data_IF_925271350709
#
_entry.id   IF_925271350709
#
_cell.length_a   1.000
_cell.length_b   1.000
_cell.length_c   1.000
_cell.angle_alpha   90.00
_cell.angle_beta   90.00
_cell.angle_gamma   90.00
#
_symmetry.space_group_name_H-M   'P 1'
#
loop_
_entity.id
_entity.type
_entity.pdbx_description
1 polymer ?
#
# COMPACT_ATOMS: atom_id res chain seq x y z
N UNK A 1 -25.92 -35.10 -21.74
CA UNK A 1 -24.86 -34.23 -20.35
C UNK A 1 -26.25 -33.42 -20.11
N UNK A 2 -26.94 -32.99 -18.77
CA UNK A 2 -27.84 -32.21 -18.88
C UNK A 2 -27.03 -31.25 -18.28
N UNK A 3 -27.67 -29.63 -18.22
CA UNK A 3 -27.05 -28.85 -17.55
C UNK A 3 -28.14 -28.11 -16.46
N UNK A 4 -28.02 -27.46 -15.36
CA UNK A 4 -28.52 -26.51 -14.83
C UNK A 4 -28.26 -25.75 -14.13
N UNK A 5 -28.84 -24.65 -13.83
CA UNK A 5 -28.10 -23.35 -12.70
C UNK A 5 -29.21 -22.91 -11.70
N UNK A 6 -28.16 -23.80 -10.87
CA UNK A 6 -28.95 -23.14 -9.71
C UNK A 6 -28.98 -21.71 -9.00
N UNK A 7 -29.87 -21.36 -8.00
CA UNK A 7 -30.02 -20.10 -8.17
C UNK A 7 -28.65 -19.17 -7.70
N UNK A 8 -27.64 -19.94 -6.66
CA UNK A 8 -26.25 -19.13 -6.59
C UNK A 8 -25.68 -18.95 -7.63
N UNK A 9 -25.78 -18.95 -8.79
CA UNK A 9 -24.75 -19.31 -9.85
C UNK A 9 -25.29 -17.76 -10.13
N UNK A 10 -26.50 -17.10 -9.82
CA UNK A 10 -26.33 -15.49 -10.32
C UNK A 10 -25.78 -14.82 -9.23
N UNK A 11 -25.53 -15.31 -7.85
CA UNK A 11 -24.96 -14.31 -7.05
C UNK A 11 -23.28 -14.87 -7.45
N UNK A 12 -22.88 -16.28 -8.16
CA UNK A 12 -21.58 -15.80 -8.37
C UNK A 12 -21.18 -15.22 -9.63
N UNK A 13 -22.25 -14.70 -10.76
CA UNK A 13 -21.99 -14.51 -11.82
C UNK A 13 -22.02 -12.74 -11.60
N UNK A 14 -22.81 -12.01 -10.78
CA UNK A 14 -22.85 -10.96 -9.98
C UNK A 14 -21.50 -10.86 -9.26
N UNK A 15 -20.86 -11.43 -8.47
CA UNK A 15 -19.55 -11.83 -8.09
C UNK A 15 -18.33 -11.39 -8.41
N UNK A 16 -18.68 -12.65 -10.09
CA UNK A 16 -17.10 -12.12 -10.78
C UNK A 16 -17.18 -10.78 -11.92
N UNK A 17 -18.76 -10.39 -12.46
CA UNK A 17 -18.32 -8.77 -13.04
C UNK A 17 -18.06 -8.09 -12.03
N UNK A 18 -18.81 -8.09 -10.67
CA UNK A 18 -18.02 -6.78 -10.06
C UNK A 18 -16.88 -6.95 -9.87
N UNK A 19 -15.45 -8.16 -9.72
CA UNK A 19 -14.56 -8.36 -9.72
C UNK A 19 -13.84 -7.76 -10.90
N UNK A 20 -14.18 -8.20 -12.05
CA UNK A 20 -13.99 -7.71 -13.34
C UNK A 20 -13.88 -5.74 -13.35
N UNK A 21 -15.41 -5.37 -13.25
CA UNK A 21 -15.14 -4.14 -12.92
C UNK A 21 -14.23 -3.50 -11.84
N UNK A 22 -13.58 -4.05 -10.48
CA UNK A 22 -12.97 -3.60 -9.28
C UNK A 22 -11.48 -3.59 -10.28
N UNK A 23 -11.07 -4.89 -11.14
CA UNK A 23 -10.07 -5.36 -11.65
C UNK A 23 -9.30 -4.05 -12.52
N UNK A 24 -10.96 -3.79 -13.34
CA UNK A 24 -10.15 -2.96 -14.23
C UNK A 24 -10.40 -1.43 -14.02
N UNK A 25 -11.15 -0.94 -12.63
CA UNK A 25 -10.56 0.21 -12.15
C UNK A 25 -9.40 0.35 -11.39
N UNK A 26 -8.98 -0.65 -10.98
CA UNK A 26 -7.59 -0.93 -10.20
C UNK A 26 -6.58 -0.89 -11.23
N UNK A 27 -6.70 -1.05 -12.57
CA UNK A 27 -5.69 -0.88 -13.64
C UNK A 27 -4.86 0.52 -13.59
N UNK A 28 -5.34 1.05 -13.09
CA UNK A 28 -5.02 3.05 -13.04
C UNK A 28 -4.20 3.34 -12.00
N UNK A 29 -4.08 2.03 -10.95
CA UNK A 29 -2.75 1.91 -9.99
C UNK A 29 -1.56 0.62 -10.28
N UNK A 30 -1.83 0.36 -11.45
CA UNK A 30 -0.77 -0.59 -11.55
C UNK A 30 0.50 -0.27 -11.72
N UNK A 31 1.05 1.00 -12.06
CA UNK A 31 2.01 1.58 -11.72
C UNK A 31 3.26 1.75 -10.97
N UNK A 32 2.69 0.59 -10.09
CA UNK A 32 3.39 0.90 -8.53
C UNK A 32 3.33 -1.38 -8.71
N UNK A 33 4.26 -1.63 -7.72
CA UNK A 33 4.13 -3.32 -7.83
C UNK A 33 2.79 -3.49 -6.59
N UNK A 34 2.53 -3.19 -5.83
CA UNK A 34 1.69 -3.18 -5.02
C UNK A 34 0.32 -3.42 -5.80
N UNK A 35 0.31 -2.07 -6.71
CA UNK A 35 -1.00 -2.64 -7.48
C UNK A 35 -0.65 -3.11 -8.67
N UNK A 36 -0.28 -3.79 -9.24
CA UNK A 36 -0.02 -5.42 -9.97
C UNK A 36 -0.27 -6.31 -9.42
N UNK A 37 0.18 -6.26 -8.49
CA UNK A 37 0.22 -7.73 -7.04
C UNK A 37 -1.67 -7.64 -6.70
N UNK A 38 -1.96 -6.33 -6.39
CA UNK A 38 -3.73 -5.91 -6.43
C UNK A 38 -4.50 -6.62 -7.30
N UNK A 39 -4.00 -6.29 -8.91
CA UNK A 39 -4.86 -6.46 -10.26
C UNK A 39 -4.53 -8.00 -10.35
N UNK A 40 -3.37 -8.51 -9.77
CA UNK A 40 -3.62 -10.20 -9.72
C UNK A 40 -4.61 -11.13 -9.09
N UNK A 41 -4.42 -10.27 -8.07
CA UNK A 41 -5.32 -10.72 -6.51
C UNK A 41 -6.88 -10.75 -7.91
N UNK A 42 -7.15 -9.87 -8.12
CA UNK A 42 -8.81 -9.38 -8.83
C UNK A 42 -8.91 -10.49 -9.70
N UNK A 43 -7.72 -10.78 -11.04
CA UNK A 43 -7.88 -11.25 -11.35
C UNK A 43 -8.28 -13.11 -11.47
N UNK A 44 -7.44 -13.65 -10.18
CA UNK A 44 -7.26 -14.53 -9.64
C UNK A 44 -8.61 -14.90 -8.88
N UNK A 45 -9.68 -13.97 -8.47
CA UNK A 45 -10.80 -14.03 -7.75
C UNK A 45 -11.68 -14.35 -9.02
N UNK A 46 -11.52 -13.52 -10.15
CA UNK A 46 -12.35 -13.66 -11.59
C UNK A 46 -12.14 -15.18 -11.98
N UNK A 47 -11.36 -15.66 -12.16
CA UNK A 47 -10.71 -16.98 -12.53
C UNK A 47 -11.56 -18.61 -11.25
N UNK A 48 -11.81 -17.97 -10.15
CA UNK A 48 -11.85 -18.68 -9.11
C UNK A 48 -13.41 -18.52 -9.10
N UNK A 49 -14.08 -17.33 -9.55
CA UNK A 49 -15.74 -17.20 -9.26
C UNK A 49 -16.28 -18.03 -10.40
N UNK A 50 -15.98 -17.60 -11.80
CA UNK A 50 -16.46 -17.89 -12.71
C UNK A 50 -15.97 -19.36 -12.69
N UNK A 51 -15.26 -20.15 -11.77
CA UNK A 51 -14.82 -21.40 -12.36
C UNK A 51 -15.56 -22.06 -11.66
N UNK A 52 -16.11 -21.63 -10.42
CA UNK A 52 -17.45 -22.01 -9.73
C UNK A 52 -18.50 -22.19 -10.47
N UNK A 53 -18.87 -20.69 -10.77
CA UNK A 53 -20.03 -20.87 -11.97
C UNK A 53 -20.10 -22.14 -12.81
N UNK A 54 -19.26 -22.22 -13.55
CA UNK A 54 -19.32 -22.64 -14.65
C UNK A 54 -19.04 -24.54 -13.80
N UNK A 55 -18.62 -24.49 -13.12
CA UNK A 55 -18.37 -26.17 -12.73
C UNK A 55 -19.78 -26.37 -11.80
N UNK A 56 -20.64 -25.37 -11.79
CA UNK A 56 -22.12 -25.69 -11.29
C UNK A 56 -23.17 -25.81 -12.07
N UNK A 57 -22.71 -25.61 -13.29
CA UNK A 57 -23.49 -25.96 -14.38
C UNK A 57 -23.76 -27.22 -15.40
N UNK A 58 -22.79 -28.30 -14.71
CA UNK A 58 -22.82 -29.58 -15.08
C UNK A 58 -23.54 -30.60 -14.20
N UNK A 59 -24.00 -31.28 -15.17
CA UNK A 59 -24.57 -32.51 -13.94
C UNK A 59 -24.02 -33.77 -13.70
N UNK A 60 -22.98 -33.93 -14.55
CA UNK A 60 -21.51 -34.77 -14.03
C UNK A 60 -20.51 -35.08 -13.47
N UNK A 61 -19.85 -36.10 -12.92
CA UNK A 61 -18.95 -35.77 -12.33
C UNK A 61 -17.67 -35.51 -12.56
N UNK A 62 -17.68 -35.87 -14.27
CA UNK A 62 -16.13 -35.13 -14.63
C UNK A 62 -16.34 -34.21 -14.68
N UNK A 63 -17.53 -33.40 -15.00
CA UNK A 63 -17.38 -32.06 -15.51
C UNK A 63 -17.05 -31.15 -13.85
N UNK A 64 -17.78 -31.28 -13.27
CA UNK A 64 -17.97 -30.73 -11.58
C UNK A 64 -16.16 -31.04 -11.30
N UNK A 65 -15.65 -31.95 -11.21
CA UNK A 65 -14.08 -32.08 -11.18
C UNK A 65 -12.97 -31.59 -12.01
N UNK A 66 -13.14 -31.82 -12.97
CA UNK A 66 -12.74 -30.95 -14.18
C UNK A 66 -12.49 -29.43 -13.90
N UNK A 67 -13.89 -28.90 -13.72
CA UNK A 67 -13.66 -27.41 -13.59
C UNK A 67 -13.21 -27.01 -11.99
N UNK A 68 -13.50 -28.02 -11.37
CA UNK A 68 -12.59 -28.18 -9.82
C UNK A 68 -11.31 -27.60 -10.08
N UNK A 69 -10.84 -28.35 -10.69
CA UNK A 69 -8.99 -27.52 -11.10
C UNK A 69 -8.84 -26.27 -11.36
N UNK A 70 -10.36 -25.46 -12.40
CA UNK A 70 -9.95 -24.36 -12.47
C UNK A 70 -10.21 -23.24 -11.48
N UNK A 71 -11.25 -24.10 -10.77
CA UNK A 71 -11.54 -23.22 -9.26
C UNK A 71 -10.09 -22.96 -7.74
N UNK A 72 -9.71 -24.35 -7.63
CA UNK A 72 -8.29 -24.18 -7.01
C UNK A 72 -7.08 -23.25 -8.10
N UNK A 73 -7.23 -23.38 -9.10
CA UNK A 73 -6.01 -22.45 -9.79
C UNK A 73 -6.77 -21.03 -9.64
N UNK A 74 -7.72 -20.34 -9.38
CA UNK A 74 -8.31 -19.26 -8.76
C UNK A 74 -7.68 -18.87 -7.00
N UNK A 75 -8.26 -20.00 -6.51
CA UNK A 75 -7.75 -20.37 -5.05
C UNK A 75 -6.63 -19.76 -4.68
N UNK A 76 -5.76 -21.25 -5.30
CA UNK A 76 -4.43 -20.57 -5.10
C UNK A 76 -3.47 -19.33 -5.46
N UNK A 77 -4.24 -19.05 -6.58
CA UNK A 77 -3.47 -17.59 -7.22
C UNK A 77 -3.64 -16.48 -6.58
N UNK A 78 -5.16 -17.03 -5.98
CA UNK A 78 -5.68 -15.38 -5.00
C UNK A 78 -4.82 -15.34 -3.69
N UNK A 79 -4.95 -16.80 -2.98
CA UNK A 79 -4.16 -16.46 -1.76
C UNK A 79 -2.93 -16.55 -1.90
N UNK A 80 -1.81 -16.66 -2.74
CA UNK A 80 -0.66 -16.33 -2.72
C UNK A 80 -0.67 -14.87 -3.58
N UNK A 81 -1.25 -14.44 -4.21
CA UNK A 81 -0.85 -13.07 -4.91
C UNK A 81 -1.51 -11.84 -3.50
N UNK A 82 -2.47 -12.20 -2.92
CA UNK A 82 -2.68 -11.49 -1.51
C UNK A 82 -1.55 -11.46 -0.43
N UNK A 83 -0.79 -12.24 -0.40
CA UNK A 83 0.00 -12.44 0.44
C UNK A 83 1.40 -11.61 0.33
N UNK A 84 1.45 -11.86 -1.08
CA UNK A 84 2.75 -10.84 -2.20
C UNK A 84 2.24 -9.59 -2.02
N UNK A 85 1.01 -9.48 -2.25
CA UNK A 85 0.36 -7.86 -2.38
C UNK A 85 0.44 -7.25 -0.89
N UNK A 86 0.20 -8.05 0.31
CA UNK A 86 0.60 -7.60 1.44
C UNK A 86 1.98 -7.32 1.69
N UNK A 87 2.78 -8.03 1.43
CA UNK A 87 4.59 -8.02 1.63
C UNK A 87 4.70 -6.42 0.59
N UNK A 88 4.65 -6.76 -0.22
CA UNK A 88 4.85 -5.37 -0.97
C UNK A 88 4.13 -3.70 -0.31
N UNK A 89 2.54 -3.96 -0.17
CA UNK A 89 2.26 -2.74 0.46
C UNK A 89 2.61 -2.38 1.82
N UNK A 90 3.27 -3.86 2.45
CA UNK A 90 4.25 -3.18 3.98
C UNK A 90 5.27 -2.25 3.26
N UNK A 91 5.85 -2.74 2.47
CA UNK A 91 7.41 -2.14 1.82
C UNK A 91 8.52 -3.22 2.03
N UNK A 92 8.06 -4.10 1.98
CA UNK A 92 8.81 -5.09 1.90
C UNK A 92 9.26 -5.87 0.60
N UNK A 93 9.56 -5.87 -0.11
CA UNK A 93 9.30 -5.85 -2.12
C UNK A 93 11.07 -6.66 -2.09
N UNK A 94 11.87 -6.20 -1.41
CA UNK A 94 12.92 -6.71 -1.42
C UNK A 94 12.93 -8.88 -0.82
N UNK A 95 11.87 -9.13 0.14
CA UNK A 95 11.32 -10.62 0.12
C UNK A 95 10.82 -10.41 -1.41
N UNK A 96 10.23 -10.48 -2.30
CA UNK A 96 10.13 -10.57 -3.51
C UNK A 96 10.78 -10.33 -4.08
N UNK A 97 12.09 -10.70 -3.99
CA UNK A 97 13.60 -10.92 -5.07
C UNK A 97 14.46 -11.64 -4.74
N UNK A 98 14.40 -12.80 -6.15
CA UNK A 98 15.44 -13.84 -5.32
C UNK A 98 15.23 -15.40 -4.45
N UNK A 99 16.11 -15.84 -3.75
CA UNK A 99 15.91 -17.17 -3.11
C UNK A 99 14.45 -16.85 -2.44
N UNK A 100 14.30 -16.74 -1.61
CA UNK A 100 13.05 -16.30 -0.80
C UNK A 100 11.49 -16.06 -1.67
N UNK A 101 11.55 -15.51 -2.79
CA UNK A 101 10.44 -15.92 -3.90
C UNK A 101 10.22 -17.34 -3.77
N UNK A 102 11.65 -17.57 -4.61
CA UNK A 102 11.39 -19.18 -4.70
C UNK A 102 10.81 -20.29 -3.62
N UNK A 103 11.17 -20.11 -2.30
CA UNK A 103 10.57 -20.39 -1.42
C UNK A 103 9.17 -20.60 -1.10
N UNK A 104 8.76 -19.15 -1.30
CA UNK A 104 7.12 -18.91 -1.17
C UNK A 104 6.54 -19.34 -2.08
N UNK A 105 7.04 -19.98 -3.27
CA UNK A 105 6.53 -20.49 -4.62
C UNK A 105 6.27 -22.19 -4.77
N UNK A 106 7.32 -22.57 -3.60
CA UNK A 106 7.28 -24.43 -3.82
C UNK A 106 5.73 -24.36 -3.08
N UNK A 107 4.70 -23.82 -2.37
CA UNK A 107 3.44 -24.30 -1.50
C UNK A 107 2.58 -23.84 -2.81
N UNK A 108 2.18 -22.75 -3.41
CA UNK A 108 1.37 -22.55 -4.38
C UNK A 108 2.07 -24.07 -5.62
N UNK A 109 3.16 -24.19 -5.93
CA UNK A 109 3.60 -25.28 -7.02
C UNK A 109 3.13 -26.14 -6.75
N UNK A 110 3.42 -26.60 -5.38
CA UNK A 110 2.94 -28.13 -4.97
C UNK A 110 1.26 -27.96 -4.98
N UNK A 111 0.47 -27.39 -4.17
CA UNK A 111 -0.89 -27.25 -4.53
C UNK A 111 -1.68 -27.37 -5.77
N UNK A 112 -0.32 -26.80 -6.70
CA UNK A 112 -1.11 -26.97 -8.35
C UNK A 112 -0.68 -27.97 -8.74
N UNK A 113 0.22 -29.03 -8.20
CA UNK A 113 0.58 -30.07 -9.10
C UNK A 113 -0.39 -31.15 -8.80
N UNK A 114 -0.68 -31.16 -6.97
CA UNK A 114 -1.63 -32.04 -6.31
C UNK A 114 -3.07 -31.74 -6.98
N UNK A 115 -3.67 -30.69 -7.16
CA UNK A 115 -4.85 -30.52 -7.79
C UNK A 115 -5.12 -31.08 -9.28
N UNK A 116 -3.79 -30.74 -10.03
CA UNK A 116 -3.90 -30.84 -11.38
C UNK A 116 -3.58 -32.63 -11.54
N UNK A 117 -3.13 -33.19 -10.50
CA UNK A 117 -2.75 -34.87 -10.48
C UNK A 117 -4.26 -35.49 -9.78
N UNK A 118 -5.35 -34.62 -9.30
CA UNK A 118 -6.22 -35.28 -8.60
C UNK A 118 -6.90 -36.69 -9.14
N UNK A 119 -6.88 -36.84 -10.19
CA UNK A 119 -7.15 -38.22 -10.51
C UNK A 119 -6.18 -39.70 -10.15
N UNK A 120 -5.22 -39.41 -9.91
CA UNK A 120 -3.95 -39.84 -9.75
C UNK A 120 -3.45 -40.61 -8.23
N UNK A 121 -4.41 -39.72 -7.09
CA UNK A 121 -4.55 -40.25 -5.83
C UNK A 121 -5.86 -39.89 -4.80
N UNK A 122 -5.63 -40.15 -3.48
CA UNK A 122 -6.67 -40.15 -2.94
C UNK A 122 -5.98 -38.72 -2.02
N UNK A 123 -5.18 -37.94 -2.29
CA UNK A 123 -4.68 -37.04 -1.01
C UNK A 123 -6.00 -35.79 -1.08
N UNK A 124 -6.14 -35.13 -2.14
CA UNK A 124 -7.09 -34.22 -2.00
C UNK A 124 -8.62 -34.55 -1.53
N UNK A 125 -9.14 -35.45 -2.53
CA UNK A 125 -9.96 -35.74 -2.16
C UNK A 125 -10.43 -37.57 -1.90
N UNK A 126 -11.09 -37.91 -0.92
CA UNK A 126 -10.86 -39.26 -0.69
C UNK A 126 -12.14 -39.92 -1.16
N UNK A 127 -13.38 -39.38 -0.95
CA UNK A 127 -14.30 -39.67 -1.76
C UNK A 127 -14.69 -38.36 -2.72
N UNK A 128 -15.62 -38.81 -3.86
CA UNK A 128 -16.04 -37.68 -4.76
C UNK A 128 -17.08 -38.35 -5.37
N UNK A 129 -18.79 -37.20 -4.67
CA UNK A 129 -19.78 -38.82 -5.31
C UNK A 129 -20.89 -37.72 -5.77
N UNK A 130 -21.85 -37.33 -6.70
CA UNK A 130 -22.80 -36.89 -6.99
C UNK A 130 -23.56 -36.95 -5.89
N UNK A 131 -24.54 -35.90 -5.54
CA UNK A 131 -25.67 -36.26 -4.26
C UNK A 131 -26.62 -34.97 -4.93
N UNK A 132 -27.94 -35.54 -4.76
CA UNK A 132 -28.97 -34.78 -5.32
C UNK A 132 -29.82 -33.43 -3.94
N UNK A 133 -29.40 -31.95 -3.86
CA UNK A 133 -30.11 -31.32 -2.81
C UNK A 133 -30.90 -30.74 -3.29
N UNK A 134 -32.04 -30.06 -3.04
CA UNK A 134 -33.28 -28.80 -3.56
C UNK A 134 -33.17 -28.46 -4.54
N UNK A 135 -33.06 -30.09 -6.21
CA UNK A 135 -33.42 -29.99 -7.21
C UNK A 135 -32.27 -30.22 -7.97
N UNK A 136 -30.68 -30.02 -7.40
CA UNK A 136 -29.51 -29.80 -8.38
C UNK A 136 -28.81 -30.88 -7.81
N UNK A 137 -27.60 -31.03 -8.85
CA UNK A 137 -26.74 -31.93 -8.72
C UNK A 137 -25.46 -31.58 -8.00
N UNK A 138 -24.89 -32.12 -6.94
CA UNK A 138 -23.89 -31.56 -6.39
C UNK A 138 -22.71 -32.22 -6.32
N UNK A 139 -21.48 -32.14 -6.01
CA UNK A 139 -20.79 -32.74 -5.78
C UNK A 139 -20.02 -32.71 -4.45
N UNK A 140 -20.94 -33.92 -3.32
CA UNK A 140 -20.09 -34.12 -2.18
C UNK A 140 -19.01 -34.98 -2.15
N UNK A 141 -18.17 -33.90 -1.16
CA UNK A 141 -16.47 -34.09 -1.02
C UNK A 141 -15.83 -34.86 0.51
N UNK A 142 -15.88 -35.83 0.22
CA UNK A 142 -14.81 -36.15 1.92
C UNK A 142 -13.11 -35.29 1.52
N UNK A 143 -12.55 -35.25 2.29
CA UNK A 143 -11.44 -34.19 2.33
C UNK A 143 -9.91 -35.09 2.53
N UNK A 144 -9.60 -35.40 1.93
CA UNK A 144 -8.18 -36.16 2.23
C UNK A 144 -7.12 -34.83 3.14
N UNK A 145 -5.97 -35.69 3.75
CA UNK A 145 -4.91 -35.08 3.91
C UNK A 145 -4.41 -33.56 3.06
N UNK A 146 -4.15 -34.17 1.83
CA UNK A 146 -3.34 -32.88 0.90
C UNK A 146 -4.43 -31.71 1.04
N UNK A 147 -5.88 -31.77 0.83
CA UNK A 147 -6.68 -31.11 1.16
C UNK A 147 -6.98 -29.82 2.42
N UNK A 148 -6.52 -30.49 3.48
CA UNK A 148 -5.97 -29.98 5.07
C UNK A 148 -4.49 -29.22 4.68
N UNK A 149 -3.82 -30.06 4.13
CA UNK A 149 -2.45 -28.92 4.23
C UNK A 149 -2.95 -28.06 3.39
N UNK A 150 -3.20 -28.27 2.22
CA UNK A 150 -3.73 -26.64 1.39
C UNK A 150 -4.12 -25.40 1.82
N UNK A 151 -5.41 -25.71 2.67
CA UNK A 151 -6.68 -25.36 3.50
C UNK A 151 -5.70 -24.22 4.66
N UNK A 152 -4.65 -25.36 5.60
CA UNK A 152 -3.81 -24.77 5.78
C UNK A 152 -2.74 -23.60 5.39
N UNK A 153 -2.05 -24.20 4.28
CA UNK A 153 -1.42 -23.13 4.20
C UNK A 153 -1.95 -21.94 3.69
N UNK A 154 -3.25 -22.52 2.84
CA UNK A 154 -3.85 -20.88 2.17
C UNK A 154 -4.39 -19.89 3.31
N UNK A 155 -4.80 -20.21 4.67
CA UNK A 155 -4.97 -19.69 5.80
C UNK A 155 -3.87 -18.94 6.51
N UNK A 156 -2.47 -19.75 6.22
CA UNK A 156 -1.72 -18.95 6.90
C UNK A 156 -0.53 -17.87 6.06
N UNK A 157 -1.06 -17.76 4.66
CA UNK A 157 -0.65 -16.97 3.71
C UNK A 157 -2.06 -15.56 3.67
N UNK A 158 -2.81 -15.99 4.01
CA UNK A 158 -3.99 -15.10 4.21
C UNK A 158 -3.32 -14.25 5.80
N UNK A 159 -3.48 -14.57 6.62
CA UNK A 159 -2.98 -14.62 8.28
C UNK A 159 -1.95 -13.87 8.58
N UNK A 160 -0.90 -14.77 8.02
CA UNK A 160 0.61 -13.85 7.75
C UNK A 160 0.78 -12.54 6.91
N UNK A 161 -0.05 -12.54 5.94
CA UNK A 161 -0.39 -11.42 4.81
C UNK A 161 -1.40 -10.19 5.89
N UNK A 162 -1.98 -10.60 6.27
CA UNK A 162 -2.44 -9.10 7.49
C UNK A 162 -1.99 -9.03 8.52
N UNK A 163 -1.51 -9.89 9.22
CA UNK A 163 -0.36 -9.74 10.61
C UNK A 163 0.28 -8.87 10.48
N UNK A 164 1.32 -8.50 8.95
CA UNK A 164 2.30 -8.27 8.45
C UNK A 164 1.83 -6.97 7.91
N UNK A 165 0.81 -6.34 7.58
CA UNK A 165 -0.08 -5.11 7.46
C UNK A 165 -0.50 -4.65 8.97
N UNK A 166 -0.87 -5.47 9.65
CA UNK A 166 -1.46 -4.73 10.67
C UNK A 166 -0.13 -4.62 11.75
N UNK A 167 0.69 -5.25 11.95
CA UNK A 167 2.02 -4.77 12.72
C UNK A 167 3.06 -3.58 11.97
N UNK A 168 2.65 -3.32 10.64
CA UNK A 168 3.23 -2.59 10.01
C UNK A 168 2.11 -1.28 10.15
N UNK A 169 1.22 -1.43 10.42
CA UNK A 169 0.35 -0.59 10.63
C UNK A 169 0.48 0.49 11.83
N UNK A 170 0.56 0.01 13.03
CA UNK A 170 1.19 0.57 14.20
C UNK A 170 2.30 1.27 13.91
N UNK A 171 3.25 1.40 13.08
CA UNK A 171 3.94 2.28 12.99
C UNK A 171 4.13 3.53 11.77
N UNK A 172 3.02 3.80 11.62
CA UNK A 172 2.65 4.84 10.24
C UNK A 172 1.54 5.53 11.00
N UNK A 173 1.51 6.76 10.59
CA UNK A 173 0.76 7.59 10.68
C UNK A 173 -1.08 7.42 10.81
N UNK A 174 -1.70 8.40 11.57
CA UNK A 174 -3.04 7.43 11.55
C UNK A 174 -4.05 7.58 10.32
N UNK A 175 -3.63 8.05 9.40
CA UNK A 175 -4.63 7.70 8.39
C UNK A 175 -3.83 6.52 7.24
N UNK A 176 -2.44 6.29 6.96
CA UNK A 176 -2.40 4.81 7.04
C UNK A 176 -2.56 3.41 7.63
N UNK A 177 -2.21 3.91 8.91
CA UNK A 177 -2.72 3.12 10.44
C UNK A 177 -4.21 2.38 9.67
N UNK A 178 -5.00 3.17 9.54
CA UNK A 178 -6.89 3.04 9.39
C UNK A 178 -6.47 2.26 7.90
N UNK A 179 -5.70 2.77 6.58
CA UNK A 179 -6.07 2.03 5.31
C UNK A 179 -5.58 0.61 5.80
N UNK A 180 -4.35 0.28 6.42
CA UNK A 180 -3.61 -0.69 6.81
C UNK A 180 -4.55 -1.57 7.38
N UNK A 181 -5.16 -1.07 8.31
CA UNK A 181 -5.94 -1.97 9.12
C UNK A 181 -7.35 -2.10 8.64
N UNK A 182 -7.91 -1.68 7.77
CA UNK A 182 -8.94 -2.28 6.84
C UNK A 182 -8.86 -3.40 5.60
N UNK A 183 -7.81 -2.89 5.10
CA UNK A 183 -7.06 -4.05 4.38
C UNK A 183 -7.05 -4.93 5.19
N UNK A 184 -6.31 -5.04 5.88
CA UNK A 184 -5.99 -6.48 6.72
C UNK A 184 -7.55 -7.12 7.20
N UNK A 185 -8.61 -6.25 8.10
CA UNK A 185 -9.84 -7.06 8.11
C UNK A 185 -9.96 -7.44 6.97
N UNK A 186 -10.25 -6.47 6.18
CA UNK A 186 -10.83 -6.89 5.14
C UNK A 186 -10.87 -8.10 4.56
N UNK A 187 -9.30 -9.05 4.28
CA UNK A 187 -9.25 -10.00 3.82
C UNK A 187 -9.26 -11.36 4.65
N UNK A 188 -9.85 -10.97 5.90
CA UNK A 188 -10.39 -11.86 6.93
C UNK A 188 -11.42 -12.66 6.86
N UNK A 189 -12.71 -11.58 5.99
CA UNK A 189 -13.82 -11.78 5.72
C UNK A 189 -14.12 -13.37 5.37
N UNK A 190 -13.54 -13.48 4.17
CA UNK A 190 -14.07 -14.95 3.12
C UNK A 190 -13.65 -15.95 4.08
N UNK A 191 -12.93 -15.88 5.11
CA UNK A 191 -12.27 -17.39 5.85
C UNK A 191 -13.32 -17.62 6.80
N UNK A 192 -14.45 -16.83 7.34
CA UNK A 192 -15.32 -17.27 8.38
C UNK A 192 -16.22 -18.28 7.37
N UNK A 193 -16.73 -17.41 6.43
CA UNK A 193 -17.69 -18.22 5.21
C UNK A 193 -16.80 -19.51 5.23
N UNK A 194 -15.56 -19.65 4.49
CA UNK A 194 -15.38 -21.22 4.28
C UNK A 194 -15.05 -21.74 5.82
N UNK A 195 -14.25 -21.61 6.51
CA UNK A 195 -14.64 -22.46 7.70
C UNK A 195 -15.85 -23.17 8.09
N UNK A 196 -17.12 -22.31 8.18
CA UNK A 196 -18.46 -23.03 7.78
C UNK A 196 -18.77 -23.65 7.17
N UNK A 197 -17.87 -23.59 5.77
CA UNK A 197 -18.16 -24.38 4.61
C UNK A 197 -18.00 -25.85 4.57
N UNK A 198 -16.54 -25.41 4.77
CA UNK A 198 -15.50 -26.95 5.40
C UNK A 198 -15.88 -27.77 6.90
N UNK A 199 -16.71 -27.01 7.63
CA UNK A 199 -17.18 -27.56 8.92
C UNK A 199 -19.18 -28.22 8.50
N UNK A 200 -19.31 -28.44 7.05
CA UNK A 200 -20.66 -28.87 6.70
C UNK A 200 -21.70 -27.52 7.04
N UNK A 201 -21.55 -26.42 7.29
CA UNK A 201 -22.65 -25.84 8.03
C UNK A 201 -23.66 -25.23 6.70
N UNK A 202 -24.31 -25.17 6.43
CA UNK A 202 -25.23 -25.21 5.30
C UNK A 202 -25.96 -23.69 5.43
N UNK A 203 -24.83 -22.65 4.84
CA UNK A 203 -24.95 -21.53 4.54
C UNK A 203 -25.59 -21.21 3.17
N UNK A 204 -25.23 -22.01 1.90
CA UNK A 204 -26.11 -21.75 0.40
C UNK A 204 -25.99 -22.83 -0.04
N UNK A 205 -26.74 -23.83 0.79
CA UNK A 205 -27.81 -25.04 0.01
C UNK A 205 -26.32 -26.29 -0.60
N UNK A 206 -25.61 -25.91 0.49
CA UNK A 206 -24.20 -27.19 -0.10
C UNK A 206 -23.47 -26.97 -0.84
N UNK A 207 -23.17 -25.33 -1.66
CA UNK A 207 -22.29 -24.82 -2.30
C UNK A 207 -21.23 -23.75 -1.65
N UNK A 208 -19.90 -23.86 -2.10
CA UNK A 208 -18.87 -22.82 -1.09
C UNK A 208 -19.14 -21.52 -1.87
N UNK A 209 -20.17 -20.74 -0.60
CA UNK A 209 -19.92 -18.99 -0.62
C UNK A 209 -18.79 -18.26 -1.00
N UNK A 210 -17.63 -18.92 -0.30
CA UNK A 210 -16.07 -18.05 0.25
C UNK A 210 -16.20 -17.27 -1.15
N UNK A 211 -16.25 -17.26 -2.23
CA UNK A 211 -15.77 -16.27 -3.44
C UNK A 211 -17.00 -15.65 -3.52
N UNK A 212 -18.15 -15.21 -2.72
CA UNK A 212 -19.06 -14.47 -2.61
C UNK A 212 -18.77 -13.14 -1.93
N UNK A 213 -18.18 -13.60 -0.30
CA UNK A 213 -17.63 -13.12 0.45
C UNK A 213 -16.03 -12.49 0.03
N UNK A 214 -15.51 -12.73 -0.81
CA UNK A 214 -14.41 -12.00 -1.17
C UNK A 214 -14.93 -10.83 -2.25
N UNK A 215 -15.64 -10.95 -2.56
CA UNK A 215 -16.24 -9.61 -3.67
C UNK A 215 -16.17 -8.18 -2.50
N UNK A 216 -16.75 -8.20 -1.46
CA UNK A 216 -17.18 -7.79 -0.41
C UNK A 216 -15.88 -6.92 0.22
N UNK A 217 -14.80 -8.56 0.64
CA UNK A 217 -13.23 -8.02 1.29
C UNK A 217 -12.74 -6.93 -0.52
N UNK A 218 -12.38 -7.19 -2.20
CA UNK A 218 -12.34 -6.55 -2.55
C UNK A 218 -12.98 -4.99 -3.10
N UNK A 219 -14.50 -4.87 -2.47
CA UNK A 219 -14.91 -3.81 -2.21
C UNK A 219 -14.01 -2.68 -1.67
N UNK A 220 -14.11 -3.43 -0.23
CA UNK A 220 -13.50 -2.19 0.72
C UNK A 220 -11.91 -2.16 1.03
N UNK A 221 -11.20 -3.21 0.23
CA UNK A 221 -9.38 -3.25 0.05
C UNK A 221 -9.90 -2.30 -1.38
N UNK A 222 -10.19 -2.38 -2.48
CA UNK A 222 -10.58 -0.95 -3.33
C UNK A 222 -10.91 0.34 -3.08
N UNK A 223 -11.74 0.97 -1.87
CA UNK A 223 -12.20 1.96 -1.63
C UNK A 223 -10.83 1.84 -0.54
N UNK A 224 -10.12 1.52 0.02
CA UNK A 224 -9.29 1.64 1.26
C UNK A 224 -8.16 2.35 0.37
N UNK A 225 -7.27 1.49 -0.73
CA UNK A 225 -6.85 1.73 -1.82
C UNK A 225 -6.43 3.22 -2.17
N UNK A 226 -8.16 3.52 -2.81
CA UNK A 226 -8.43 4.64 -3.37
C UNK A 226 -8.85 5.81 -2.41
N UNK A 227 -9.32 5.62 -1.61
CA UNK A 227 -9.96 6.47 -0.88
C UNK A 227 -8.97 7.27 -0.03
N UNK A 228 -8.26 6.90 1.00
CA UNK A 228 -7.22 7.11 1.37
C UNK A 228 -6.08 8.11 0.60
N UNK A 229 -5.74 7.51 -0.90
CA UNK A 229 -5.00 8.45 -1.97
C UNK A 229 -5.37 9.28 -2.30
N UNK A 230 -7.03 9.54 -1.69
CA UNK A 230 -7.59 11.06 -2.43
C UNK A 230 -7.61 11.92 -1.23
N UNK A 231 -7.89 11.39 0.04
CA UNK A 231 -7.77 12.39 0.98
C UNK A 231 -6.53 13.18 1.90
N UNK A 232 -5.49 12.73 1.43
CA UNK A 232 -3.98 12.74 1.42
C UNK A 232 -3.53 13.86 0.43
N UNK A 233 -3.20 15.03 -0.34
CA UNK A 233 -2.51 15.28 -1.39
C UNK A 233 -1.29 14.29 -1.95
N UNK A 234 -1.54 13.71 -2.79
CA UNK A 234 -0.34 12.29 -3.16
C UNK A 234 0.68 12.29 -2.73
N UNK A 235 1.06 11.62 -2.09
CA UNK A 235 2.70 11.44 -2.10
C UNK A 235 3.37 12.26 -3.21
N UNK A 236 3.25 11.85 -4.16
CA UNK A 236 3.75 11.96 -5.63
C UNK A 236 3.48 13.63 -5.90
N UNK A 237 2.36 14.11 -5.30
CA UNK A 237 2.33 16.10 -5.01
C UNK A 237 3.16 16.35 -4.27
N UNK A 238 2.92 15.79 -3.25
CA UNK A 238 4.29 16.24 -1.98
C UNK A 238 5.66 16.33 -2.76
N UNK A 239 6.06 15.33 -2.99
CA UNK A 239 7.46 15.01 -3.54
C UNK A 239 7.36 16.02 -4.73
N UNK A 240 6.74 16.37 -5.15
CA UNK A 240 7.20 17.56 -6.27
C UNK A 240 7.09 18.56 -5.80
N UNK A 241 6.18 18.88 -5.38
CA UNK A 241 5.92 20.08 -4.62
C UNK A 241 6.97 20.44 -3.54
N UNK A 242 7.94 19.33 -2.85
CA UNK A 242 9.34 19.34 -2.43
C UNK A 242 10.52 19.38 -3.00
N UNK A 243 10.52 18.81 -4.50
CA UNK A 243 11.36 18.89 -5.22
C UNK A 243 11.07 20.13 -6.27
N UNK A 244 10.29 20.62 -6.75
CA UNK A 244 9.89 22.05 -7.35
C UNK A 244 9.90 23.63 -6.38
N UNK A 245 9.61 23.56 -5.11
CA UNK A 245 9.54 24.24 -4.82
C UNK A 245 11.21 24.80 -4.65
N UNK A 246 11.37 26.69 -4.91
CA UNK A 246 12.32 27.25 -4.84
C UNK A 246 13.15 28.54 -3.18
N UNK A 247 12.35 27.33 -2.52
CA UNK A 247 12.27 27.48 -1.68
C UNK A 247 13.70 26.43 -0.54
N UNK A 248 14.84 26.75 -0.25
CA UNK A 248 15.69 25.57 0.71
C UNK A 248 15.23 25.03 1.78
N UNK A 249 14.65 23.62 1.85
CA UNK A 249 14.00 23.53 3.35
C UNK A 249 15.14 21.89 3.55
N UNK A 250 15.17 21.91 4.64
CA UNK A 250 15.75 21.07 6.21
C UNK A 250 14.67 20.42 6.78
N UNK A 251 14.86 18.97 6.94
CA UNK A 251 14.27 18.51 7.53
C UNK A 251 14.84 17.87 8.99
N UNK A 252 14.27 18.68 9.92
CA UNK A 252 15.54 17.47 11.31
C UNK A 252 14.60 16.68 12.03
N UNK A 253 15.04 15.12 12.85
CA UNK A 253 14.23 15.04 13.74
C UNK A 253 14.34 15.18 15.34
N UNK A 254 13.84 14.74 15.97
CA UNK A 254 13.88 15.30 17.21
C UNK A 254 14.91 15.25 17.96
N UNK A 255 15.85 14.55 17.44
CA UNK A 255 17.60 14.73 18.24
C UNK A 255 18.32 15.70 17.50
N UNK A 256 17.63 16.95 16.57
CA UNK A 256 18.31 17.95 16.13
C UNK A 256 19.11 16.92 14.45
N UNK A 257 18.99 15.76 13.93
CA UNK A 257 19.76 15.70 13.53
C UNK A 257 19.22 15.62 11.85
N UNK A 258 19.71 15.94 11.04
CA UNK A 258 19.32 16.29 9.15
C UNK A 258 18.81 14.85 8.75
N UNK A 259 17.60 14.93 8.42
CA UNK A 259 16.59 13.71 8.49
C UNK A 259 16.29 13.34 6.66
N UNK A 260 16.42 14.77 6.18
CA UNK A 260 15.86 15.06 4.55
C UNK A 260 16.30 16.76 4.13
N UNK A 261 16.02 16.87 3.16
CA UNK A 261 16.53 18.16 2.34
C UNK A 261 16.04 18.32 0.72
N UNK A 262 15.98 19.15 0.64
CA UNK A 262 15.25 19.53 -0.78
C UNK A 262 16.30 19.68 -1.62
N UNK A 263 16.01 19.36 -3.01
CA UNK A 263 17.22 20.25 -4.21
C UNK A 263 17.39 21.43 -4.34
N UNK A 264 16.89 22.33 -3.98
CA UNK A 264 16.83 23.52 -3.57
C UNK A 264 18.35 24.10 -2.12
N UNK A 265 17.87 23.52 -1.51
CA UNK A 265 19.33 23.80 -0.32
C UNK A 265 20.58 22.71 -0.90
N UNK A 266 20.19 21.66 -1.93
CA UNK A 266 21.56 21.28 -2.25
C UNK A 266 22.04 22.49 -3.33
N UNK A 267 21.05 22.96 -3.90
CA UNK A 267 21.56 24.19 -4.77
C UNK A 267 22.17 25.51 -4.16
N UNK A 268 21.73 25.44 -2.91
CA UNK A 268 21.99 26.75 -2.19
C UNK A 268 23.64 26.72 -1.52
N UNK A 269 24.23 25.39 -1.14
CA UNK A 269 24.55 25.05 0.25
C UNK A 269 25.74 23.81 -0.41
N UNK A 270 25.67 23.26 -2.09
CA UNK A 270 26.17 21.93 -2.64
C UNK A 270 26.22 20.66 -1.89
N UNK A 271 25.31 21.03 -0.90
CA UNK A 271 25.61 19.46 0.11
C UNK A 271 24.11 18.45 0.00
N UNK A 272 24.68 17.49 -0.91
CA UNK A 272 23.69 16.12 -0.82
C UNK A 272 23.04 15.60 0.25
N UNK A 273 21.86 15.24 0.68
CA UNK A 273 21.45 14.54 1.66
C UNK A 273 22.43 13.35 1.87
N UNK A 274 22.82 12.43 0.81
CA UNK A 274 24.37 11.71 1.08
C UNK A 274 25.52 12.22 2.02
N UNK A 275 25.49 13.47 2.20
CA UNK A 275 26.71 13.81 2.69
C UNK A 275 26.21 14.50 4.52
N UNK A 276 25.17 14.91 4.37
CA UNK A 276 24.79 16.19 5.36
C UNK A 276 23.88 14.89 6.40
N UNK A 277 23.07 13.98 5.90
CA UNK A 277 22.25 13.30 6.49
C UNK A 277 22.74 12.49 8.31
N UNK A 278 22.11 12.72 9.02
CA UNK A 278 22.24 12.40 10.22
C UNK A 278 23.35 13.28 11.21
N UNK A 279 23.72 14.29 10.63
CA UNK A 279 24.63 15.36 11.09
C UNK A 279 23.61 16.23 12.19
N UNK A 280 23.74 17.15 13.20
CA UNK A 280 23.39 18.06 13.66
C UNK A 280 22.86 19.48 12.52
N UNK A 281 21.88 19.27 12.61
CA UNK A 281 21.72 21.07 12.00
C UNK A 281 22.50 21.99 11.96
N UNK A 282 22.56 21.96 12.99
CA UNK A 282 23.43 23.29 13.78
C UNK A 282 25.18 23.38 12.90
N UNK A 283 25.84 22.53 13.13
CA UNK A 283 27.05 22.30 12.73
C UNK A 283 27.22 22.38 11.29
N UNK A 284 26.14 22.31 10.39
CA UNK A 284 26.10 21.95 8.92
C UNK A 284 25.23 23.45 8.63
N UNK A 285 24.44 24.31 9.59
CA UNK A 285 24.36 25.37 8.75
C UNK A 285 25.39 26.60 9.30
N UNK A 286 26.06 26.15 10.53
CA UNK A 286 27.09 27.20 10.67
C UNK A 286 28.44 27.08 10.05
N UNK A 287 28.33 26.56 9.02
CA UNK A 287 29.15 26.39 7.61
C UNK A 287 29.19 27.46 6.41
N UNK A 288 27.84 27.95 6.58
CA UNK A 288 27.27 28.46 5.82
C UNK A 288 26.83 30.00 5.95
N UNK A 289 26.56 29.65 7.28
CA UNK A 289 25.50 31.60 7.91
C UNK A 289 26.24 32.04 9.41
N UNK A 290 25.85 33.28 9.54
CA UNK A 290 26.65 34.03 10.50
C UNK A 290 25.44 33.82 11.54
N UNK A 291 25.38 33.61 12.74
CA UNK A 291 24.51 33.93 13.86
C UNK A 291 23.64 32.60 14.39
N UNK A 292 23.54 31.43 13.58
CA UNK A 292 23.17 30.42 13.92
C UNK A 292 23.62 29.63 15.22
N UNK A 293 22.70 29.96 16.23
CA UNK A 293 23.07 28.83 17.47
C UNK A 293 21.75 27.57 17.91
N UNK A 294 22.21 26.63 18.77
CA UNK A 294 21.33 25.65 18.84
C UNK A 294 19.55 26.13 19.92
N UNK A 295 19.91 27.41 20.24
CA UNK A 295 18.57 28.25 20.63
C UNK A 295 17.36 28.70 19.65
N UNK A 296 18.30 28.85 18.25
CA UNK A 296 17.11 29.31 17.31
C UNK A 296 16.29 28.13 16.74
N UNK A 297 17.20 27.66 16.70
CA UNK A 297 16.41 25.50 16.45
C UNK A 297 15.77 25.38 17.00
N UNK A 298 15.34 25.61 18.50
CA UNK A 298 14.17 24.74 19.30
C UNK A 298 13.37 26.17 19.48
N UNK A 299 13.34 27.31 19.43
CA UNK A 299 12.37 28.16 19.65
C UNK A 299 11.59 28.39 18.52
N UNK A 300 11.75 28.44 17.34
CA UNK A 300 10.62 28.41 16.37
C UNK A 300 10.69 29.85 16.21
N UNK A 301 12.04 30.13 15.88
CA UNK A 301 12.21 30.76 15.58
C UNK A 301 12.35 31.49 13.53
N UNK A 302 11.80 32.63 13.46
CA UNK A 302 11.89 33.56 12.53
C UNK A 302 12.95 35.00 12.19
N UNK A 303 13.27 34.75 11.54
CA UNK A 303 14.63 36.08 11.18
C UNK A 303 15.59 35.69 10.03
N UNK A 304 16.44 36.98 9.82
CA UNK A 304 17.13 37.33 8.56
C UNK A 304 18.48 36.66 8.96
N UNK A 305 19.03 35.27 7.68
CA UNK A 305 20.25 35.20 8.27
C UNK A 305 20.65 35.85 6.78
N UNK A 306 22.43 36.07 7.27
CA UNK A 306 23.32 36.29 5.99
C UNK A 306 24.25 35.24 5.56
N UNK A 307 24.70 35.04 4.21
CA UNK A 307 26.16 33.88 4.63
C UNK A 307 27.38 34.78 5.07
N UNK A 308 28.07 33.61 4.98
CA UNK A 308 29.30 34.20 5.52
C UNK A 308 30.10 34.75 4.57
N UNK A 309 29.78 34.65 3.62
CA UNK A 309 29.99 35.53 2.16
C UNK A 309 29.50 36.96 2.11
N UNK A 310 28.36 37.24 2.70
CA UNK A 310 28.04 38.82 2.88
C UNK A 310 27.07 39.35 2.01
N UNK A 311 27.13 38.42 0.75
CA UNK A 311 26.72 38.58 -0.60
C UNK A 311 25.28 37.80 -0.03
N UNK A 312 24.53 37.33 -0.14
CA UNK A 312 23.62 36.48 0.16
C UNK A 312 22.17 36.52 1.93
N UNK A 313 21.25 37.24 1.50
CA UNK A 313 20.00 37.35 2.51
C UNK A 313 19.36 36.28 2.85
N UNK A 314 18.76 35.48 3.32
CA UNK A 314 17.83 34.89 3.71
C UNK A 314 16.87 34.77 4.80
N UNK A 315 15.49 34.77 4.28
CA UNK A 315 14.87 35.11 5.04
C UNK A 315 14.45 33.29 5.70
N UNK A 316 14.34 33.04 6.92
CA UNK A 316 14.84 32.14 7.61
C UNK A 316 13.36 31.83 8.76
N UNK A 317 12.46 30.52 8.43
CA UNK A 317 11.47 30.48 9.33
C UNK A 317 11.68 28.40 9.95
N UNK A 318 11.73 28.94 11.35
CA UNK A 318 12.11 27.65 11.75
C UNK A 318 10.31 26.68 12.44
N UNK A 319 10.04 26.10 12.21
CA UNK A 319 8.60 25.55 12.56
C UNK A 319 9.01 24.27 13.35
N UNK A 320 8.26 23.90 14.61
CA UNK A 320 8.45 22.36 14.98
C UNK A 320 7.36 21.69 14.28
N UNK A 321 7.71 20.13 13.86
CA UNK A 321 6.85 19.28 13.17
C UNK A 321 6.35 18.51 14.58
N UNK A 322 4.82 18.99 14.82
CA UNK A 322 4.27 18.20 15.99
C UNK A 322 3.33 17.43 15.63
N UNK A 323 3.22 15.95 16.10
CA UNK A 323 2.79 14.80 16.09
C UNK A 323 0.97 14.87 16.60
N UNK A 324 0.26 14.10 16.34
CA UNK A 324 -1.55 14.02 16.61
C UNK A 324 -1.52 14.03 18.57
N UNK A 325 -0.52 14.06 19.26
CA UNK A 325 -0.14 14.26 21.14
C UNK A 325 0.60 15.81 21.58
N UNK A 326 0.15 16.45 19.95
CA UNK A 326 1.67 17.29 20.62
C UNK A 326 2.79 17.93 21.23
N UNK A 327 3.14 16.16 20.77
CA UNK A 327 4.74 15.95 20.92
C UNK A 327 5.30 16.46 19.61
N UNK A 328 6.52 16.81 20.24
CA UNK A 328 7.32 17.50 19.15
C UNK A 328 7.95 16.19 18.67
N UNK A 329 8.01 15.85 17.09
CA UNK A 329 8.74 14.89 16.32
C UNK A 329 10.08 15.13 15.38
N UNK A 330 10.34 16.95 15.42
CA UNK A 330 11.47 17.38 14.67
C UNK A 330 11.32 18.71 14.45
N UNK A 331 11.89 19.35 13.62
CA UNK A 331 11.81 20.99 13.28
C UNK A 331 12.05 20.72 11.27
N UNK A 332 11.45 21.73 11.14
CA UNK A 332 11.57 22.33 9.26
C UNK A 332 11.93 23.43 9.26
N UNK A 333 12.52 23.37 8.63
CA UNK A 333 13.57 24.97 8.60
C UNK A 333 13.60 25.22 7.14
N UNK A 334 12.99 26.32 6.85
CA UNK A 334 13.09 27.02 5.62
C UNK A 334 13.77 28.22 5.38
N UNK A 335 14.49 28.05 4.06
CA UNK A 335 15.03 29.36 3.24
C UNK A 335 14.81 30.12 2.24
N UNK A 336 14.37 31.25 2.67
CA UNK A 336 13.98 31.84 1.41
C UNK A 336 14.91 33.14 0.91
N UNK A 337 15.28 33.02 -0.34
CA UNK A 337 16.48 33.98 -1.00
C UNK A 337 15.73 35.31 -1.14
N UNK A 338 15.87 36.30 -0.53
CA UNK A 338 15.90 37.82 -0.35
C UNK A 338 16.52 38.49 -0.99
N UNK A 339 17.53 38.44 -1.40
CA UNK A 339 18.94 39.24 -2.10
C UNK A 339 18.40 39.84 -3.00
N UNK A 340 17.69 39.81 -3.69
CA UNK A 340 17.32 40.79 -4.94
C UNK A 340 16.26 42.04 -4.48
N UNK A 341 15.23 41.53 -3.53
CA UNK A 341 14.15 42.31 -2.69
C UNK A 341 15.33 43.33 -1.65
N UNK A 342 16.08 42.45 -1.06
CA UNK A 342 17.17 43.38 -0.20
C UNK A 342 18.19 44.86 -0.96
N UNK A 343 18.88 43.97 -2.04
CA UNK A 343 19.25 45.16 -2.88
C UNK A 343 18.01 46.24 -3.89
N UNK A 344 17.47 45.85 -3.74
CA UNK A 344 16.20 46.69 -4.35
C UNK A 344 15.96 47.75 -3.30
N UNK A 345 15.73 47.11 -2.04
CA UNK A 345 15.79 48.12 -0.98
C UNK A 345 16.84 48.86 -0.23
N UNK A 346 17.87 48.39 -0.41
CA UNK A 346 19.39 49.43 0.12
C UNK A 346 19.46 50.46 -1.17
N UNK A 347 19.14 50.00 -2.54
CA UNK A 347 19.43 50.85 -3.58
C UNK A 347 18.38 51.98 -3.51
N UNK A 348 16.82 51.75 -3.32
CA UNK A 348 16.20 52.77 -2.70
C UNK A 348 16.69 53.77 -1.34
N UNK A 349 17.21 52.93 -0.32
CA UNK A 349 17.32 53.81 0.51
C UNK A 349 18.59 54.56 0.48
N UNK A 350 19.79 54.61 -0.54
CA UNK A 350 20.49 54.96 -0.80
C UNK A 350 20.09 56.23 -1.57
N UNK A 351 19.03 56.08 -2.86
CA UNK A 351 18.78 57.37 -3.61
C UNK A 351 17.77 58.05 -2.82
N UNK A 352 17.37 57.79 -1.85
CA UNK A 352 15.75 58.64 -0.95
C UNK A 352 17.40 59.30 -0.24
N UNK A 353 18.22 58.71 0.68
CA UNK A 353 19.37 59.48 1.11
C UNK A 353 19.76 60.63 0.97
N UNK A 354 20.36 60.84 -0.66
CA UNK A 354 20.90 61.44 -1.42
C UNK A 354 20.33 62.71 -1.49
N UNK A 355 18.84 62.30 -2.12
CA UNK A 355 17.63 63.64 -2.53
C UNK A 355 17.59 64.17 -1.19
N UNK A 356 17.92 63.83 0.30
CA UNK A 356 17.49 64.71 1.27
C UNK A 356 19.01 65.52 1.59
N UNK A 357 19.53 65.28 1.24
CA UNK A 357 21.17 65.49 1.04
C UNK A 357 20.89 66.92 0.06
N UNK A 358 20.51 66.95 -0.58
CA UNK A 358 20.43 68.07 -2.13
C UNK A 358 19.55 69.13 -1.56
N UNK A 359 18.73 68.88 -0.30
CA UNK A 359 17.44 69.41 -0.25
C UNK A 359 17.77 70.83 1.15
N UNK A 360 19.01 70.10 1.69
CA UNK A 360 19.44 71.01 3.08
C UNK A 360 20.40 72.18 2.54
N UNK A 361 21.02 71.98 1.08
CA UNK A 361 21.93 72.95 0.55
C UNK A 361 21.56 73.77 -0.74
N UNK A 362 20.02 74.76 0.09
CA UNK A 362 19.34 75.50 -0.69
C UNK A 362 18.56 76.35 0.34
#
# INVERSE_FOLDING_TARGET
>A
MDFQFPPINYLYLVAGLMACALGTFSLNQAHTRSGKLWVAVMASFVIWTFGELIANVGTTQAWQLGFQRLVYVGVISATTTWFFFAISFAGFDRWLCGRLLLVFMVVPASSITLVMTLDQHQLLYTSAVLVERNGFVLLDLEYGIGFWLHLFSAHLFTLGGSLLLLNTSMKQPQVYRIQSLLIAVAALIPVVPNMMYVAGIELAGGFDPTSLFFVISAILVTIATHQYHFLSLTPVARDRVFDHINIAVVVANEQHQISDVNPAFVDMTGESLSRVGGQPVVDVLQKYFTGVDASVVDSGWQGRMTTLSGNRHYDVSIMPILGNSHKRMGYLILFNDVTQVQRALDEISRLAGDADSDRDDI
#
